data_IF_777367507572
#
_entry.id   IF_777367507572
#
_cell.length_a   1.000
_cell.length_b   1.000
_cell.length_c   1.000
_cell.angle_alpha   90.00
_cell.angle_beta   90.00
_cell.angle_gamma   90.00
#
_symmetry.space_group_name_H-M   'P 1'
#
loop_
_entity.id
_entity.type
_entity.pdbx_description
1 polymer ?
#
# COMPACT_ATOMS: atom_id res chain seq x y z
N UNK A 1 2.41 -2.87 -16.87
CA UNK A 1 3.30 -3.00 -15.50
C UNK A 1 2.78 -3.86 -14.65
N UNK A 2 3.57 -4.43 -14.05
CA UNK A 2 3.52 -5.38 -13.32
C UNK A 2 3.09 -5.20 -11.46
N UNK A 3 2.37 -5.21 -10.78
CA UNK A 3 1.50 -4.47 -9.33
C UNK A 3 1.46 -5.43 -8.93
N UNK A 4 1.45 -5.00 -7.44
CA UNK A 4 1.10 -6.00 -6.33
C UNK A 4 0.10 -5.39 -5.83
N UNK A 5 -1.33 -6.09 -5.27
CA UNK A 5 -2.49 -5.81 -4.44
C UNK A 5 -2.38 -6.28 -2.85
N UNK A 6 -2.73 -5.46 -2.44
CA UNK A 6 -2.65 -5.50 -0.99
C UNK A 6 -3.84 -5.20 -0.28
N UNK A 7 -4.13 -6.48 0.49
CA UNK A 7 -6.21 -5.81 1.25
C UNK A 7 -5.67 -6.29 2.72
N UNK A 8 -6.04 -5.65 3.57
CA UNK A 8 -5.99 -5.98 5.12
C UNK A 8 -7.74 -5.58 5.59
N UNK A 9 -7.91 -6.84 6.71
CA UNK A 9 -9.26 -7.09 6.86
C UNK A 9 -8.96 -7.13 8.42
N UNK A 10 -9.26 -6.42 9.27
CA UNK A 10 -9.38 -6.83 11.32
C UNK A 10 -10.35 -7.85 11.31
N UNK A 11 -10.09 -8.85 12.53
CA UNK A 11 -11.36 -10.00 12.75
C UNK A 11 -12.25 -9.26 13.65
N UNK A 12 -12.13 -7.64 13.69
CA UNK A 12 -12.92 -7.13 14.94
C UNK A 12 -13.37 -6.14 13.88
N UNK A 13 -13.83 -6.00 12.70
CA UNK A 13 -14.60 -5.34 11.47
C UNK A 13 -15.74 -5.98 11.10
N UNK A 14 -16.94 -5.50 10.76
CA UNK A 14 -18.48 -5.65 10.30
C UNK A 14 -17.78 -6.23 8.81
N UNK A 15 -16.49 -5.68 7.96
CA UNK A 15 -16.04 -5.89 6.71
C UNK A 15 -15.08 -6.76 6.92
N UNK A 16 -15.67 -7.80 7.32
CA UNK A 16 -14.13 -8.88 7.28
C UNK A 16 -13.88 -10.01 5.88
N UNK A 17 -14.43 -8.97 5.01
CA UNK A 17 -14.44 -9.91 3.34
C UNK A 17 -13.54 -8.87 2.75
N UNK A 18 -12.26 -9.61 2.12
CA UNK A 18 -11.63 -9.03 1.41
C UNK A 18 -11.81 -8.37 0.39
N UNK A 19 -12.80 -9.30 -0.48
CA UNK A 19 -13.31 -8.62 -1.53
C UNK A 19 -14.18 -7.44 -1.67
N UNK A 20 -14.00 -6.97 -0.32
CA UNK A 20 -15.01 -5.51 -0.52
C UNK A 20 -13.62 -4.55 -1.29
N UNK A 21 -12.51 -4.88 -0.72
CA UNK A 21 -11.10 -4.06 -1.70
C UNK A 21 -10.59 -4.65 -2.57
N UNK A 22 -10.38 -6.04 -3.16
CA UNK A 22 -9.91 -6.24 -3.94
C UNK A 22 -10.52 -5.90 -5.15
N UNK A 23 -11.66 -6.62 -5.38
CA UNK A 23 -12.54 -6.39 -6.26
C UNK A 23 -12.29 -4.67 -7.31
N UNK A 24 -12.58 -3.62 -6.02
CA UNK A 24 -11.92 -2.58 -6.77
C UNK A 24 -10.63 -2.15 -7.04
N UNK A 25 -10.00 -2.79 -6.96
CA UNK A 25 -8.49 -2.49 -7.08
C UNK A 25 -8.27 -3.71 -8.77
N UNK A 26 -8.54 -4.95 -8.29
CA UNK A 26 -8.75 -5.57 -9.79
C UNK A 26 -9.47 -5.20 -11.00
N UNK A 27 -10.33 -4.36 -10.90
CA UNK A 27 -10.85 -3.27 -12.01
C UNK A 27 -10.07 -2.30 -12.00
N UNK A 28 -9.27 -1.81 -11.21
CA UNK A 28 -8.46 -0.62 -11.61
C UNK A 28 -7.50 -0.86 -12.11
N UNK A 29 -6.42 -2.27 -11.97
CA UNK A 29 -5.59 -2.70 -13.13
C UNK A 29 -5.92 -3.15 -14.13
N UNK A 30 -6.84 -3.86 -14.38
CA UNK A 30 -7.46 -4.29 -15.44
C UNK A 30 -7.95 -2.97 -16.55
N UNK A 31 -8.55 -1.72 -16.11
CA UNK A 31 -8.87 -0.36 -17.21
C UNK A 31 -7.26 -0.08 -17.53
N UNK A 32 -6.37 -0.34 -16.51
CA UNK A 32 -5.26 0.21 -16.77
C UNK A 32 -3.59 -0.81 -17.91
N UNK A 33 -4.39 -1.96 -17.91
CA UNK A 33 -4.13 -2.60 -19.06
C UNK A 33 -2.62 -2.95 -18.27
N UNK A 34 -2.85 -3.29 -16.77
CA UNK A 34 -1.73 -3.89 -15.80
C UNK A 34 -1.74 -5.35 -15.51
N UNK A 35 -0.50 -5.47 -15.12
CA UNK A 35 -0.64 -7.13 -14.92
C UNK A 35 -0.45 -7.69 -13.27
N UNK A 36 -1.14 -8.20 -12.21
CA UNK A 36 -1.10 -8.30 -11.25
C UNK A 36 -0.40 -9.18 -10.69
N UNK A 37 0.79 -9.03 -10.31
CA UNK A 37 1.74 -10.21 -9.56
C UNK A 37 1.50 -10.83 -8.63
N UNK A 38 0.60 -10.08 -7.49
CA UNK A 38 0.41 -11.47 -6.61
C UNK A 38 -0.54 -10.52 -5.71
N UNK A 39 -1.54 -11.14 -4.99
CA UNK A 39 -2.64 -10.17 -3.88
C UNK A 39 -2.35 -10.97 -2.90
N UNK A 40 -2.07 -9.67 -2.21
CA UNK A 40 -1.43 -9.87 -0.42
C UNK A 40 -2.47 -9.43 0.29
N UNK A 41 -2.91 -10.68 1.38
CA UNK A 41 -3.62 -10.87 1.79
C UNK A 41 -3.80 -10.93 3.69
N UNK A 42 -4.20 -10.27 4.68
CA UNK A 42 -3.70 -10.45 5.42
C UNK A 42 -5.13 -10.15 6.30
N UNK A 43 -5.35 -10.69 7.37
CA UNK A 43 -6.28 -10.77 8.63
C UNK A 43 -5.76 -10.06 9.55
N UNK A 44 -5.58 -8.90 9.68
CA UNK A 44 -4.89 -8.59 11.04
C UNK A 44 -5.16 -6.93 11.28
N UNK A 45 -4.96 -6.28 12.73
CA UNK A 45 -4.74 -5.22 12.64
C UNK A 45 -3.53 -4.81 12.43
N UNK A 46 -3.02 -2.90 11.88
CA UNK A 46 -2.52 -2.77 11.13
C UNK A 46 -1.23 -2.22 12.14
N UNK A 47 -1.15 -2.38 13.62
CA UNK A 47 0.15 -2.32 14.56
C UNK A 47 0.21 -3.48 15.07
N UNK A 48 -0.53 -4.88 14.55
CA UNK A 48 0.02 -6.06 14.84
C UNK A 48 1.38 -6.92 13.60
N UNK A 49 2.60 -6.38 13.84
CA UNK A 49 3.12 -6.90 12.58
C UNK A 49 3.77 -8.48 12.36
N UNK A 50 3.52 -9.19 13.61
CA UNK A 50 3.49 -10.55 13.84
C UNK A 50 2.37 -10.85 12.82
N UNK A 51 1.18 -10.80 13.05
CA UNK A 51 0.23 -11.05 11.99
C UNK A 51 0.32 -10.45 10.76
N UNK A 52 0.70 -9.75 10.52
CA UNK A 52 0.64 -9.27 8.67
C UNK A 52 1.67 -10.09 8.43
N UNK A 53 2.05 -11.41 8.04
CA UNK A 53 2.32 -12.32 7.18
C UNK A 53 2.73 -11.68 5.79
N UNK A 54 1.60 -11.97 5.17
CA UNK A 54 1.65 -11.05 3.63
C UNK A 54 2.25 -9.44 3.36
N UNK A 55 2.08 -8.73 4.04
CA UNK A 55 2.57 -7.62 3.89
C UNK A 55 4.33 -7.00 4.39
N UNK A 56 4.89 -8.44 5.53
CA UNK A 56 6.07 -8.54 5.32
C UNK A 56 6.77 -9.20 4.01
N UNK A 57 6.36 -9.30 3.04
CA UNK A 57 6.42 -10.84 2.31
C UNK A 57 6.18 -9.94 0.95
N UNK A 58 5.28 -8.76 0.98
CA UNK A 58 5.12 -7.57 0.44
C UNK A 58 6.66 -6.90 0.10
N UNK A 59 6.68 -6.15 1.49
CA UNK A 59 8.12 -5.42 1.80
C UNK A 59 9.50 -6.28 1.04
N UNK A 60 9.62 -7.75 1.18
CA UNK A 60 10.57 -8.45 0.88
C UNK A 60 11.05 -8.44 -0.59
N UNK A 61 9.55 -8.87 -1.31
CA UNK A 61 9.32 -8.63 -2.75
C UNK A 61 9.35 -7.67 -3.22
N UNK A 62 8.86 -6.07 -2.56
CA UNK A 62 9.32 -4.93 -3.09
C UNK A 62 10.67 -4.79 -3.23
N UNK A 63 11.75 -5.03 -2.11
CA UNK A 63 12.70 -4.69 -2.31
C UNK A 63 13.24 -5.92 -3.59
N UNK A 64 13.24 -6.90 -3.72
CA UNK A 64 13.61 -7.20 -4.67
C UNK A 64 13.09 -6.91 -6.16
N UNK A 65 11.75 -5.94 -6.49
CA UNK A 65 11.53 -5.64 -7.62
C UNK A 65 11.05 -6.53 -8.72
N UNK A 66 9.96 -7.36 -7.77
CA UNK A 66 9.19 -7.81 -8.45
C UNK A 66 7.84 -7.66 -8.98
N UNK A 67 7.96 -6.60 -8.69
CA UNK A 67 6.98 -5.14 -9.41
C UNK A 67 6.71 -3.93 -8.90
N UNK A 68 6.53 -2.58 -9.88
CA UNK A 68 6.79 -2.16 -10.35
C UNK A 68 5.53 -0.93 -9.29
N UNK A 69 4.75 -1.51 -8.82
CA UNK A 69 3.61 -0.41 -7.71
C UNK A 69 2.84 -1.18 -7.03
N UNK A 70 2.71 -0.33 -6.11
CA UNK A 70 1.57 -1.25 -5.24
C UNK A 70 0.42 -0.73 -4.93
N UNK A 71 -0.34 -1.23 -5.10
CA UNK A 71 -2.02 -0.67 -5.01
C UNK A 71 -2.76 -1.43 -3.44
N UNK A 72 -3.37 -0.74 -3.08
CA UNK A 72 -4.40 -0.24 -1.68
C UNK A 72 -5.40 0.16 -1.83
N UNK A 73 -6.77 -0.10 -1.34
CA UNK A 73 -7.57 0.39 -0.93
C UNK A 73 -8.04 1.33 0.11
N UNK A 74 -7.52 2.13 0.47
CA UNK A 74 -7.21 3.09 2.06
C UNK A 74 -5.88 2.82 2.05
N UNK A 75 -5.45 4.28 2.29
CA UNK A 75 -3.57 4.51 3.37
C UNK A 75 -4.08 3.26 4.43
N UNK A 76 -4.88 3.10 6.00
CA UNK A 76 -4.76 3.06 6.88
C UNK A 76 -4.99 1.39 6.66
N UNK A 77 -5.44 0.44 5.49
CA UNK A 77 -5.00 -0.49 5.27
C UNK A 77 -3.23 -1.12 4.71
N UNK A 78 -2.75 0.06 4.80
CA UNK A 78 -1.20 -0.09 4.60
C UNK A 78 -0.28 0.43 6.00
N UNK A 79 -0.33 1.40 6.21
CA UNK A 79 0.38 1.77 7.25
C UNK A 79 -0.56 1.91 8.50
N UNK A 80 0.31 2.31 9.64
CA UNK A 80 -0.22 2.23 11.11
C UNK A 80 0.17 3.86 11.22
N UNK A 81 0.89 4.43 10.63
CA UNK A 81 0.86 6.01 10.96
C UNK A 81 2.00 6.72 9.88
N UNK A 82 1.64 8.23 10.30
CA UNK A 82 2.44 8.92 8.55
C UNK A 82 4.02 8.33 8.99
N UNK A 83 4.65 8.33 9.99
CA UNK A 83 5.82 7.88 9.57
C UNK A 83 6.38 6.81 9.38
N UNK A 84 5.48 5.57 9.63
CA UNK A 84 5.05 4.41 8.95
C UNK A 84 4.91 4.80 7.50
N UNK A 85 4.22 5.53 6.94
CA UNK A 85 4.02 5.14 5.52
C UNK A 85 4.93 6.26 4.85
N UNK A 86 5.69 7.65 5.79
CA UNK A 86 7.17 7.95 5.09
C UNK A 86 8.01 7.42 4.75
N UNK A 87 8.38 6.71 5.54
CA UNK A 87 9.59 5.66 5.71
C UNK A 87 9.55 4.59 4.64
N UNK A 88 8.66 3.57 4.57
CA UNK A 88 7.91 2.67 3.62
C UNK A 88 8.11 3.36 2.32
N UNK A 89 7.45 4.59 2.02
CA UNK A 89 6.91 5.18 0.54
C UNK A 89 8.51 5.79 0.14
N UNK A 90 9.67 6.22 1.14
CA UNK A 90 10.68 6.31 1.03
C UNK A 90 11.43 5.50 0.40
N UNK A 91 11.53 4.56 1.06
CA UNK A 91 12.45 2.83 0.89
C UNK A 91 11.79 2.19 -0.64
N UNK A 92 10.70 2.41 -1.00
CA UNK A 92 10.34 1.94 -2.61
C UNK A 92 10.53 2.69 -3.68
N UNK A 93 10.47 4.42 -3.30
CA UNK A 93 10.88 5.09 -4.06
C UNK A 93 12.67 5.04 -4.30
N UNK A 94 13.26 4.63 -3.68
CA UNK A 94 14.66 4.15 -3.80
C UNK A 94 15.17 2.94 -5.01
N UNK A 95 13.98 2.35 -5.20
CA UNK A 95 14.15 0.93 -5.56
C UNK A 95 13.06 0.88 -7.07
N UNK A 96 12.37 2.22 -7.12
CA UNK A 96 11.53 2.26 -8.11
C UNK A 96 10.23 1.64 -8.35
N UNK A 97 9.57 1.53 -6.71
CA UNK A 97 8.37 1.15 -6.44
C UNK A 97 7.39 2.12 -6.48
N UNK A 98 6.60 2.43 -7.16
CA UNK A 98 5.31 3.08 -6.88
C UNK A 98 4.02 2.43 -6.18
N UNK A 99 3.49 3.95 -5.78
CA UNK A 99 2.67 3.32 -4.55
C UNK A 99 0.95 3.97 -4.88
N UNK A 100 0.16 3.42 -4.90
CA UNK A 100 -1.60 4.21 -5.08
C UNK A 100 -2.54 3.57 -3.90
N UNK A 101 -3.10 4.56 -3.50
CA UNK A 101 -4.40 4.54 -2.59
C UNK A 101 -5.62 5.27 -3.57
N UNK A 102 -6.46 3.92 -3.32
CA UNK A 102 -8.12 4.28 -4.49
C UNK A 102 -8.73 5.43 -3.88
N UNK A 103 -8.92 4.80 -2.38
CA UNK A 103 -10.20 5.95 -2.27
C UNK A 103 -9.41 7.36 -1.71
N UNK A 104 -8.36 7.52 -1.23
CA UNK A 104 -7.53 8.60 -1.37
C UNK A 104 -7.11 9.36 -2.50
N UNK A 105 -7.09 8.95 -3.76
CA UNK A 105 -6.70 8.84 -4.90
C UNK A 105 -5.08 9.35 -4.92
N UNK A 106 -4.52 9.05 -3.94
CA UNK A 106 -3.17 9.25 -3.56
C UNK A 106 -1.96 8.71 -4.55
N UNK A 107 -1.48 9.46 -5.34
CA UNK A 107 -0.35 8.19 -6.25
C UNK A 107 0.71 9.08 -6.49
N UNK A 108 1.71 8.21 -6.07
CA UNK A 108 3.18 8.68 -5.57
C UNK A 108 3.94 9.15 -7.23
N UNK A 109 3.53 8.91 -7.83
CA UNK A 109 4.01 9.17 -9.17
C UNK A 109 3.85 10.04 -10.24
N UNK A 110 2.64 10.77 -9.58
CA UNK A 110 2.29 12.27 -9.54
C UNK A 110 2.49 13.38 -9.17
N UNK A 111 3.10 14.46 -9.59
CA UNK A 111 3.49 15.91 -9.27
C UNK A 111 2.63 15.93 -7.65
N UNK A 112 1.12 15.95 -7.43
CA UNK A 112 0.82 16.04 -6.63
C UNK A 112 1.37 14.84 -5.30
N UNK A 113 1.35 13.78 -5.67
CA UNK A 113 1.60 13.00 -5.15
C UNK A 113 2.87 12.65 -3.84
N UNK A 114 4.10 13.34 -4.91
CA UNK A 114 5.14 13.56 -4.75
C UNK A 114 5.30 15.13 -3.63
N UNK A 115 4.36 16.47 -3.41
CA UNK A 115 4.22 17.27 -2.86
C UNK A 115 3.73 16.65 -1.40
N UNK A 116 2.95 15.86 -1.57
CA UNK A 116 1.95 15.35 -0.21
C UNK A 116 3.12 14.12 0.23
N UNK A 117 4.22 13.72 -0.54
CA UNK A 117 5.33 12.79 0.18
C UNK A 117 6.43 14.02 0.84
N UNK A 118 6.44 15.32 0.72
CA UNK A 118 7.45 16.11 1.23
C UNK A 118 6.60 16.50 2.37
N UNK A 119 5.26 16.67 2.43
CA UNK A 119 4.43 17.31 3.39
C UNK A 119 4.93 15.93 4.65
N UNK A 120 4.11 14.57 4.11
CA UNK A 120 4.38 13.60 4.84
C UNK A 120 5.79 13.74 5.84
N UNK A 121 7.10 13.92 5.31
CA UNK A 121 8.52 14.07 5.74
C UNK A 121 8.09 14.77 7.00
N UNK A 122 7.55 16.25 6.60
CA UNK A 122 7.69 17.34 7.84
C UNK A 122 6.74 16.70 8.59
N UNK A 123 5.82 16.30 8.74
CA UNK A 123 4.27 15.95 9.72
C UNK A 123 5.26 14.54 10.19
N UNK A 124 6.08 13.54 9.82
CA UNK A 124 6.66 12.56 10.52
C UNK A 124 7.91 13.21 11.24
N UNK A 125 8.41 14.28 11.61
CA UNK A 125 9.05 14.98 12.15
C UNK A 125 8.62 15.21 13.32
N UNK A 126 7.60 15.52 13.46
CA UNK A 126 6.49 15.85 15.00
C UNK A 126 5.96 14.45 15.40
N UNK A 127 5.99 13.41 15.26
CA UNK A 127 5.55 12.37 15.55
C UNK A 127 6.36 11.81 16.63
N UNK A 128 6.54 11.67 17.60
CA UNK A 128 6.54 11.16 18.86
C UNK A 128 6.77 9.61 19.06
#
# INVERSE_FOLDING_TARGET
MKVAIYARVSTSDRDQDPETQLMPLREFVLSRDWETHHEYVDFASASDPYRRVQWRRLLDDAASRRFRAVMVFKLDRAFRSVKDMHDTLEAWEMVGVGFQSMREQFDTDTPIGRLMLTMLAAIAEFEL
#
